data_IF_341784952914
#
_entry.id   IF_341784952914
#
_cell.length_a   1.000
_cell.length_b   1.000
_cell.length_c   1.000
_cell.angle_alpha   90.00
_cell.angle_beta   90.00
_cell.angle_gamma   90.00
#
_symmetry.space_group_name_H-M   'P 1'
#
loop_
_entity.id
_entity.type
_entity.pdbx_description
1 polymer ?
#
# COMPACT_ATOMS: atom_id res chain seq x y z
N UNK A 1 -8.21 1.70 -35.12
CA UNK A 1 -8.67 0.94 -33.89
C UNK A 1 -9.52 1.41 -33.11
N UNK A 2 -10.37 1.13 -32.87
CA UNK A 2 -12.01 1.94 -32.34
C UNK A 2 -11.59 2.45 -30.95
N UNK A 3 -11.35 3.73 -30.71
CA UNK A 3 -11.10 3.89 -29.47
C UNK A 3 -12.36 3.22 -28.20
N UNK A 4 -11.42 2.88 -26.80
CA UNK A 4 -12.13 1.87 -26.14
C UNK A 4 -11.61 2.44 -24.92
N UNK A 5 -12.65 2.09 -23.73
CA UNK A 5 -12.35 2.49 -22.21
C UNK A 5 -10.93 1.82 -21.67
N UNK A 6 -10.51 0.40 -22.31
CA UNK A 6 -9.53 -0.21 -22.02
C UNK A 6 -8.49 0.43 -22.31
N UNK A 7 -8.49 1.50 -23.26
CA UNK A 7 -7.06 2.22 -23.52
C UNK A 7 -6.99 3.43 -22.70
N UNK A 8 -8.23 4.26 -22.21
CA UNK A 8 -8.09 5.35 -21.47
C UNK A 8 -7.13 4.31 -19.97
N UNK A 9 -7.90 2.98 -19.40
CA UNK A 9 -7.16 2.86 -18.18
C UNK A 9 -5.87 2.82 -18.70
N UNK A 10 -5.25 2.11 -19.95
CA UNK A 10 -3.89 1.65 -20.39
C UNK A 10 -3.46 3.15 -20.16
N UNK A 11 -3.47 4.26 -20.82
CA UNK A 11 -2.59 5.35 -21.07
C UNK A 11 -2.75 5.96 -19.68
N UNK A 12 -3.64 6.24 -18.85
CA UNK A 12 -3.48 6.27 -17.13
C UNK A 12 -2.56 5.82 -16.50
N UNK A 13 -2.42 4.36 -16.41
CA UNK A 13 -1.43 3.48 -15.98
C UNK A 13 -0.21 4.25 -16.42
N UNK A 14 0.19 4.22 -17.54
CA UNK A 14 1.42 4.42 -18.28
C UNK A 14 1.82 5.68 -18.18
N UNK A 15 0.90 7.00 -17.89
CA UNK A 15 1.24 8.34 -17.48
C UNK A 15 2.04 8.13 -15.68
N UNK A 16 1.05 7.32 -15.32
CA UNK A 16 1.17 7.13 -13.54
C UNK A 16 2.75 6.05 -14.02
N UNK A 17 3.63 6.11 -15.11
CA UNK A 17 4.76 5.08 -14.96
C UNK A 17 4.37 3.76 -14.26
N UNK A 18 3.39 3.05 -13.93
CA UNK A 18 2.90 1.65 -13.70
C UNK A 18 3.64 0.59 -14.76
N UNK A 19 5.17 0.37 -14.73
CA UNK A 19 6.18 -0.69 -15.22
C UNK A 19 5.59 -1.92 -15.69
N UNK A 20 4.82 -2.33 -14.72
CA UNK A 20 3.95 -3.67 -14.66
C UNK A 20 2.63 -3.69 -14.23
N UNK A 21 1.95 -4.47 -15.17
CA UNK A 21 0.51 -5.29 -14.58
C UNK A 21 0.57 -6.43 -14.45
N UNK A 22 -0.05 -6.80 -13.11
CA UNK A 22 0.49 -8.05 -12.82
C UNK A 22 -1.55 -8.84 -12.97
N UNK A 23 -1.23 -10.18 -13.45
CA UNK A 23 -2.67 -10.24 -13.95
C UNK A 23 -3.00 -12.12 -13.53
N UNK A 24 -4.10 -12.81 -13.44
CA UNK A 24 -4.55 -13.84 -14.55
C UNK A 24 -5.39 -13.39 -14.99
N UNK A 25 -5.19 -13.69 -16.61
CA UNK A 25 -5.94 -13.44 -17.59
C UNK A 25 -7.36 -13.59 -17.23
N UNK A 26 -8.36 -13.31 -18.09
CA UNK A 26 -9.90 -12.83 -18.19
C UNK A 26 -10.63 -12.68 -18.63
N UNK A 27 -11.59 -13.13 -19.62
CA UNK A 27 -12.78 -12.11 -20.37
C UNK A 27 -12.75 -10.97 -19.90
N UNK A 28 -13.61 -10.32 -18.74
CA UNK A 28 -13.47 -9.23 -17.96
C UNK A 28 -12.89 -8.43 -18.13
N UNK A 29 -11.34 -8.48 -18.35
CA UNK A 29 -10.28 -7.19 -18.46
C UNK A 29 -9.57 -7.41 -19.50
N UNK A 30 -9.38 -8.31 -20.60
CA UNK A 30 -8.94 -8.91 -21.71
C UNK A 30 -8.85 -6.95 -22.18
N UNK A 31 -9.26 -6.25 -22.35
CA UNK A 31 -9.25 -4.88 -23.24
C UNK A 31 -8.25 -4.05 -22.64
N UNK A 32 -8.37 -4.04 -21.08
CA UNK A 32 -7.49 -3.39 -20.37
C UNK A 32 -6.25 -3.68 -20.72
N UNK A 33 -6.24 -5.32 -20.18
CA UNK A 33 -4.52 -6.26 -20.77
C UNK A 33 -4.18 -5.36 -21.92
N UNK A 34 -4.45 -5.81 -23.22
CA UNK A 34 -4.63 -5.61 -24.71
C UNK A 34 -3.71 -4.37 -24.56
N UNK A 35 -4.77 -3.18 -24.26
CA UNK A 35 -4.45 -1.91 -24.69
C UNK A 35 -3.04 -1.88 -23.41
N UNK A 36 -2.77 -2.32 -22.42
CA UNK A 36 -1.99 -1.83 -21.12
C UNK A 36 -0.63 -2.40 -22.19
N UNK A 37 -0.57 -3.53 -22.92
CA UNK A 37 0.51 -4.33 -23.46
C UNK A 37 0.79 -3.31 -24.69
N UNK A 38 0.02 -2.90 -25.35
CA UNK A 38 0.33 -1.71 -26.41
C UNK A 38 0.80 -0.36 -25.84
N UNK A 39 0.58 0.10 -24.55
CA UNK A 39 0.70 1.30 -23.97
C UNK A 39 2.44 1.36 -23.25
N UNK A 40 2.77 -0.23 -23.75
CA UNK A 40 4.74 -0.27 -23.18
C UNK A 40 4.34 -0.66 -22.25
N UNK A 41 3.28 -1.06 -21.07
CA UNK A 41 3.35 -2.07 -19.69
C UNK A 41 3.53 -3.18 -19.76
N UNK A 42 4.58 -3.64 -19.18
CA UNK A 42 4.82 -5.23 -18.92
C UNK A 42 3.78 -6.11 -18.21
N UNK A 43 3.04 -6.94 -19.25
CA UNK A 43 1.81 -7.81 -18.33
C UNK A 43 2.63 -8.98 -18.36
N UNK A 44 2.25 -9.40 -16.78
CA UNK A 44 3.35 -10.24 -15.81
C UNK A 44 1.87 -11.15 -15.25
N UNK A 45 2.04 -12.52 -16.52
CA UNK A 45 0.78 -13.39 -16.61
C UNK A 45 1.35 -14.19 -15.03
N UNK A 46 0.19 -14.21 -14.04
CA UNK A 46 0.46 -15.27 -12.85
C UNK A 46 -0.21 -16.88 -12.79
N UNK A 47 -0.62 -17.80 -12.08
CA UNK A 47 -0.65 -18.75 -12.04
C UNK A 47 -1.68 -18.33 -10.51
N UNK A 48 -1.99 -17.45 -9.91
CA UNK A 48 -3.48 -17.28 -9.24
C UNK A 48 -3.19 -15.94 -8.80
N UNK A 49 -4.46 -15.30 -8.73
CA UNK A 49 -4.92 -14.16 -8.32
C UNK A 49 -4.21 -13.31 -7.20
N UNK A 50 -4.27 -14.13 -5.78
CA UNK A 50 -3.71 -13.73 -4.88
C UNK A 50 -1.91 -13.39 -5.06
N UNK A 51 -1.05 -14.22 -6.30
CA UNK A 51 0.00 -14.19 -6.12
C UNK A 51 0.09 -12.69 -7.32
N UNK A 52 -1.09 -12.01 -8.03
CA UNK A 52 -0.98 -10.69 -8.81
C UNK A 52 -0.67 -9.80 -7.86
N UNK A 53 -1.63 -9.65 -6.94
CA UNK A 53 -1.55 -8.98 -5.74
C UNK A 53 -0.51 -9.09 -4.54
N UNK A 54 -0.07 -9.57 -4.56
CA UNK A 54 1.48 -10.01 -3.61
C UNK A 54 2.64 -9.47 -4.46
N UNK A 55 2.22 -9.53 -6.24
CA UNK A 55 3.64 -9.52 -6.69
C UNK A 55 3.51 -7.29 -6.93
N UNK A 56 2.42 -6.90 -6.55
CA UNK A 56 1.79 -5.93 -7.05
C UNK A 56 2.15 -5.50 -5.79
N UNK A 57 1.90 -5.87 -4.27
CA UNK A 57 2.46 -5.31 -3.14
C UNK A 57 3.84 -5.34 -2.90
N UNK A 58 4.37 -6.41 -3.45
CA UNK A 58 6.04 -6.69 -3.65
C UNK A 58 6.31 -4.76 -4.31
N UNK A 59 5.95 -4.69 -5.48
CA UNK A 59 6.44 -3.52 -6.05
C UNK A 59 6.48 -2.44 -4.84
N UNK A 60 5.07 -2.08 -4.74
CA UNK A 60 4.56 -0.74 -3.66
C UNK A 60 5.67 -0.74 -2.53
N UNK A 61 6.21 -2.21 -2.42
CA UNK A 61 7.15 -2.11 -0.93
C UNK A 61 8.62 -1.48 -1.15
N UNK A 62 8.95 -1.81 -2.23
CA UNK A 62 10.11 -2.09 -3.04
C UNK A 62 10.55 -0.46 -3.82
N UNK A 63 9.30 0.06 -4.38
CA UNK A 63 9.53 1.32 -4.82
C UNK A 63 8.89 2.67 -3.76
N UNK A 64 8.01 2.46 -3.46
CA UNK A 64 7.36 2.95 -2.73
C UNK A 64 6.13 4.09 -3.67
N UNK A 65 5.98 3.27 -4.73
CA UNK A 65 4.47 4.04 -5.81
C UNK A 65 3.47 2.81 -6.02
N UNK A 66 2.46 2.71 -6.26
CA UNK A 66 1.34 2.09 -6.33
C UNK A 66 1.56 0.94 -7.48
N UNK A 67 1.12 -0.20 -6.79
CA UNK A 67 1.40 -1.51 -7.48
C UNK A 67 0.17 -2.13 -7.87
N UNK A 68 0.17 -2.43 -9.23
CA UNK A 68 -1.46 -2.70 -9.95
C UNK A 68 -1.74 -3.75 -10.71
N UNK A 69 -2.43 -4.52 -10.24
CA UNK A 69 -2.87 -5.82 -10.27
C UNK A 69 -4.39 -5.77 -11.02
N UNK A 70 -4.70 -6.46 -12.37
CA UNK A 70 -5.90 -6.84 -12.68
C UNK A 70 -6.11 -8.36 -12.97
N UNK A 71 -7.99 -8.74 -12.48
CA UNK A 71 -8.18 -9.59 -12.42
C UNK A 71 -9.66 -9.91 -13.01
N UNK A 72 -9.65 -11.17 -13.47
CA UNK A 72 -11.34 -11.41 -13.61
C UNK A 72 -12.54 -11.41 -12.81
N UNK A 73 -13.68 -10.81 -13.44
CA UNK A 73 -15.33 -10.61 -12.19
C UNK A 73 -14.33 -12.08 -11.48
N UNK A 74 -16.22 -11.34 -10.49
CA UNK A 74 -16.33 -13.19 -9.79
C UNK A 74 -15.22 -13.48 -8.27
N UNK A 75 -14.92 -15.17 -9.02
CA UNK A 75 -13.77 -16.13 -8.33
C UNK A 75 -12.20 -15.39 -8.69
N UNK A 76 -12.05 -14.68 -9.55
CA UNK A 76 -10.73 -13.98 -9.56
C UNK A 76 -10.53 -12.90 -8.73
N UNK A 77 -11.84 -11.95 -8.53
CA UNK A 77 -11.76 -11.21 -7.79
C UNK A 77 -11.74 -11.45 -5.80
N UNK A 78 -12.64 -12.58 -5.54
CA UNK A 78 -12.17 -13.27 -4.37
C UNK A 78 -10.91 -13.61 -3.99
N UNK A 79 -10.56 -14.42 -5.14
CA UNK A 79 -8.98 -15.30 -4.81
C UNK A 79 -8.19 -14.11 -4.07
N UNK A 80 -8.51 -13.03 -4.40
CA UNK A 80 -7.42 -11.56 -3.97
C UNK A 80 -7.40 -11.13 -2.43
N UNK A 81 -8.61 -11.48 -1.89
CA UNK A 81 -8.89 -10.83 -0.46
C UNK A 81 -8.15 -10.92 0.47
N UNK A 82 -7.21 -12.63 0.13
CA UNK A 82 -6.03 -12.72 1.11
C UNK A 82 -5.13 -11.66 1.12
N UNK A 83 -4.63 -11.42 0.11
CA UNK A 83 -3.34 -10.74 -0.30
C UNK A 83 -3.37 -9.58 -0.08
N UNK A 84 -5.21 -8.65 -0.34
CA UNK A 84 -5.45 -7.40 -0.37
C UNK A 84 -5.40 -7.05 1.28
N UNK A 85 -6.00 -8.14 1.90
CA UNK A 85 -5.97 -7.84 3.70
C UNK A 85 -4.42 -7.93 3.98
N UNK A 86 -3.36 -8.66 3.62
CA UNK A 86 -1.58 -8.25 3.90
C UNK A 86 -1.68 -6.91 3.50
N UNK A 87 -1.66 -6.80 2.10
CA UNK A 87 -1.46 -5.19 2.25
C UNK A 87 -1.81 -4.09 2.74
N UNK A 88 -3.24 -4.41 2.83
CA UNK A 88 -3.67 -3.63 4.40
C UNK A 88 -3.20 -3.35 5.32
N UNK A 89 -2.59 -4.86 6.05
CA UNK A 89 -2.15 -5.05 7.03
C UNK A 89 -0.74 -3.88 6.88
N UNK A 90 0.06 -4.11 5.95
CA UNK A 90 1.17 -3.91 5.35
C UNK A 90 1.29 -2.12 5.28
N UNK A 91 -0.10 -1.46 5.15
CA UNK A 91 0.02 -0.15 4.75
C UNK A 91 0.57 0.23 3.44
N UNK A 92 0.31 -1.00 2.73
CA UNK A 92 0.88 -1.11 0.95
C UNK A 92 -0.14 -0.55 -0.23
N UNK A 93 0.24 0.60 -1.16
CA UNK A 93 -0.34 1.16 -1.39
C UNK A 93 -0.86 0.19 -2.91
N UNK A 94 -2.12 -0.48 -2.96
CA UNK A 94 -1.83 -1.31 -4.12
C UNK A 94 -3.22 -0.92 -4.93
N UNK A 95 -3.14 -1.11 -6.11
CA UNK A 95 -4.64 -0.73 -6.68
C UNK A 95 -4.94 -2.66 -7.79
N UNK A 96 -6.04 -2.47 -7.12
CA UNK A 96 -6.69 -4.09 -7.86
C UNK A 96 -7.96 -3.26 -8.71
N UNK A 97 -8.14 -3.66 -10.16
CA UNK A 97 -8.84 -3.35 -10.77
C UNK A 97 -9.33 -4.60 -11.26
N UNK A 98 -10.40 -4.82 -10.70
CA UNK A 98 -11.83 -6.48 -11.06
C UNK A 98 -12.62 -6.25 -11.97
N UNK A 99 -12.59 -6.95 -13.20
CA UNK A 99 -13.59 -6.94 -14.31
C UNK A 99 -14.84 -7.20 -13.32
N UNK A 100 -16.00 -6.81 -13.85
CA UNK A 100 -17.23 -7.24 -13.22
C UNK A 100 -18.12 -6.96 -14.57
N UNK A 101 -19.57 -7.95 -13.95
CA UNK A 101 -20.70 -8.19 -15.68
C UNK A 101 -21.07 -6.98 -15.64
N UNK A 102 -21.22 -7.27 -17.01
CA UNK A 102 -22.32 -6.14 -18.02
C UNK A 102 -23.56 -5.82 -17.12
N UNK A 103 -23.31 -4.31 -17.30
CA UNK A 103 -24.10 -3.52 -16.24
C UNK A 103 -25.82 -3.62 -15.80
N UNK A 104 -26.25 -4.09 -17.25
CA UNK A 104 -27.60 -4.39 -17.33
C UNK A 104 -27.66 -5.56 -17.16
N UNK A 105 -27.01 -6.75 -17.21
CA UNK A 105 -27.09 -7.94 -16.13
C UNK A 105 -26.80 -8.07 -14.81
N UNK A 106 -26.39 -7.19 -14.36
CA UNK A 106 -25.51 -7.04 -12.72
C UNK A 106 -26.61 -7.97 -12.19
N UNK A 107 -26.55 -8.86 -11.40
CA UNK A 107 -27.78 -9.77 -10.03
C UNK A 107 -28.44 -10.41 -11.13
N UNK A 108 -28.24 -10.69 -11.94
CA UNK A 108 -29.50 -11.34 -13.02
C UNK A 108 -28.54 -12.90 -13.48
N UNK A 109 -27.79 -13.22 -12.67
CA UNK A 109 -26.88 -14.68 -13.10
C UNK A 109 -25.71 -14.62 -14.54
N UNK A 110 -25.68 -13.64 -14.71
CA UNK A 110 -23.99 -12.87 -15.92
C UNK A 110 -23.73 -14.34 -15.04
N UNK A 111 -22.43 -14.09 -15.84
CA UNK A 111 -20.98 -15.51 -15.90
C UNK A 111 -20.47 -14.28 -14.97
N UNK A 112 -20.03 -15.05 -13.37
CA UNK A 112 -18.69 -14.34 -12.69
C UNK A 112 -19.68 -12.80 -11.54
N UNK A 113 -21.03 -13.05 -11.81
CA UNK A 113 -21.79 -11.77 -11.20
C UNK A 113 -22.06 -12.13 -9.53
N UNK A 114 -21.22 -11.71 -9.11
CA UNK A 114 -21.66 -11.53 -7.59
C UNK A 114 -21.14 -10.50 -6.81
N UNK A 115 -21.41 -10.05 -5.42
CA UNK A 115 -21.82 -8.77 -5.06
C UNK A 115 -19.99 -8.59 -4.05
N UNK A 116 -18.86 -8.65 -5.39
CA UNK A 116 -17.60 -8.34 -5.05
C UNK A 116 -17.29 -7.11 -3.99
N UNK A 117 -18.14 -6.10 -4.40
CA UNK A 117 -18.07 -4.87 -3.47
C UNK A 117 -18.30 -5.04 -2.35
N UNK A 118 -19.39 -5.78 -1.70
CA UNK A 118 -19.61 -6.10 -0.03
C UNK A 118 -18.60 -6.89 -0.15
N UNK A 119 -17.69 -7.72 -0.36
CA UNK A 119 -16.83 -8.50 0.35
C UNK A 119 -15.55 -7.38 -0.01
N UNK A 120 -14.87 -6.56 -0.70
CA UNK A 120 -13.86 -6.07 -0.97
C UNK A 120 -13.88 -4.89 0.29
N UNK A 121 -15.26 -4.17 0.46
CA UNK A 121 -15.00 -2.65 1.12
C UNK A 121 -14.55 -3.18 2.59
N UNK A 122 -14.71 -3.98 3.39
CA UNK A 122 -13.89 -4.47 4.55
C UNK A 122 -12.65 -4.84 4.37
N UNK A 123 -11.87 -5.09 3.50
CA UNK A 123 -10.69 -5.57 3.21
C UNK A 123 -9.60 -4.40 2.27
N UNK A 124 -10.36 -3.56 1.83
CA UNK A 124 -9.48 -2.67 1.14
C UNK A 124 -9.79 -0.90 2.15
N UNK A 125 -8.52 -0.32 1.54
CA UNK A 125 -9.15 1.28 2.13
C UNK A 125 -9.98 2.06 1.45
N UNK A 126 -10.70 1.67 0.19
CA UNK A 126 -11.32 2.16 -0.51
C UNK A 126 -12.04 0.60 -2.15
N UNK A 127 -13.15 1.05 -1.93
CA UNK A 127 -13.90 0.34 -3.35
C UNK A 127 -15.03 1.20 -3.93
N UNK A 128 -15.07 1.33 -5.62
CA UNK A 128 -15.07 2.28 -6.19
C UNK A 128 -15.64 1.35 -7.49
N UNK A 129 -16.25 1.91 -7.89
CA UNK A 129 -16.99 1.54 -9.43
C UNK A 129 -17.04 2.41 -10.24
N UNK A 130 -16.46 2.24 -11.58
CA UNK A 130 -16.88 2.56 -12.80
C UNK A 130 -18.25 2.46 -13.32
N UNK A 131 -18.71 3.43 -13.58
CA UNK A 131 -20.45 3.42 -14.25
C UNK A 131 -20.34 3.88 -15.33
N UNK A 132 -19.66 5.23 -16.03
CA UNK A 132 -19.62 5.24 -17.28
C UNK A 132 -18.35 5.85 -17.50
N UNK A 133 -17.96 5.96 -19.10
CA UNK A 133 -16.54 6.09 -19.59
C UNK A 133 -15.74 7.56 -18.90
N UNK A 134 -16.97 8.38 -18.61
CA UNK A 134 -16.96 9.98 -17.78
C UNK A 134 -15.80 9.42 -16.94
N UNK A 135 -16.14 8.42 -15.95
CA UNK A 135 -15.95 7.99 -14.75
C UNK A 135 -14.42 7.31 -14.36
N UNK A 136 -14.22 7.53 -15.82
CA UNK A 136 -12.97 6.06 -15.19
C UNK A 136 -11.69 6.91 -15.05
N UNK A 137 -11.09 8.36 -15.21
CA UNK A 137 -10.08 9.06 -15.27
C UNK A 137 -10.11 9.58 -13.63
N UNK A 138 -11.54 9.79 -13.26
CA UNK A 138 -11.55 10.68 -11.84
C UNK A 138 -11.66 9.30 -10.37
N UNK A 139 -12.02 7.94 -11.10
CA UNK A 139 -12.35 7.11 -10.01
C UNK A 139 -10.79 6.38 -9.99
N UNK A 140 -9.83 6.25 -11.30
CA UNK A 140 -8.58 5.94 -10.98
C UNK A 140 -7.97 7.02 -10.77
N UNK A 141 -7.72 8.44 -10.83
CA UNK A 141 -7.14 9.39 -10.11
C UNK A 141 -7.60 9.10 -8.69
N UNK A 142 -8.68 9.10 -8.28
CA UNK A 142 -9.22 8.85 -6.65
C UNK A 142 -8.64 7.68 -6.16
N UNK A 143 -8.35 6.53 -7.02
CA UNK A 143 -7.81 5.10 -6.45
C UNK A 143 -6.11 5.30 -5.84
N UNK A 144 -5.29 6.15 -6.79
CA UNK A 144 -4.07 6.58 -6.98
C UNK A 144 -4.15 7.65 -5.62
N UNK A 145 -4.72 8.68 -5.46
CA UNK A 145 -4.53 9.23 -4.56
C UNK A 145 -4.72 8.68 -3.36
N UNK A 146 -6.19 8.18 -3.24
CA UNK A 146 -6.46 7.25 -1.57
C UNK A 146 -6.02 6.37 -1.53
N UNK A 147 -5.44 5.38 -2.49
CA UNK A 147 -3.80 4.32 -1.63
C UNK A 147 -2.53 5.10 -1.42
N UNK A 148 -2.48 6.48 -1.33
CA UNK A 148 -1.12 6.62 -1.09
C UNK A 148 -1.30 7.76 -0.07
N UNK A 149 -2.36 8.35 0.03
CA UNK A 149 -2.94 9.50 1.10
C UNK A 149 -2.34 8.97 2.40
N UNK A 150 -2.55 9.90 3.70
CA UNK A 150 -2.31 9.13 5.02
C UNK A 150 -1.89 8.05 5.67
N UNK A 151 -2.25 7.14 6.13
CA UNK A 151 -2.15 5.83 6.26
C UNK A 151 -1.97 4.86 4.81
N UNK A 152 -1.07 4.65 3.93
CA UNK A 152 -1.32 3.84 2.53
C UNK A 152 -1.96 2.05 2.80
N UNK A 153 -2.50 1.64 1.62
CA UNK A 153 -3.54 0.67 1.62
C UNK A 153 -4.11 0.45 0.52
N UNK A 154 -4.28 -0.82 0.13
CA UNK A 154 -4.98 -0.99 -1.20
C UNK A 154 -6.36 -0.70 -1.51
N UNK A 155 -6.70 -0.27 -2.67
CA UNK A 155 -7.71 0.48 -3.17
C UNK A 155 -8.71 -1.09 -4.14
N UNK A 156 -10.06 -0.72 -4.60
CA UNK A 156 -10.45 -1.74 -5.39
C UNK A 156 -11.21 -0.66 -6.53
N UNK A 157 -10.83 -1.12 -7.77
CA UNK A 157 -11.84 -0.63 -9.02
C UNK A 157 -12.50 -1.31 -9.52
N UNK A 158 -14.09 -1.75 -9.27
CA UNK A 158 -14.80 -2.60 -10.08
C UNK A 158 -14.79 -1.52 -11.50
N UNK A 159 -14.44 -2.89 -13.13
CA UNK A 159 -14.85 -2.48 -14.28
C UNK A 159 -15.63 -2.92 -14.67
N UNK A 160 -16.94 -2.51 -14.99
CA UNK A 160 -17.82 -3.16 -15.76
C UNK A 160 -17.73 -3.83 -17.26
N UNK A 161 -17.41 -5.15 -18.09
CA UNK A 161 -17.07 -5.47 -18.93
C UNK A 161 -17.72 -4.79 -20.31
N UNK A 162 -18.48 -4.10 -20.28
CA UNK A 162 -19.90 -3.34 -21.16
C UNK A 162 -19.12 -2.13 -21.00
N UNK A 163 -18.17 -1.52 -20.66
CA UNK A 163 -17.73 -0.17 -20.26
C UNK A 163 -16.07 -0.35 -21.41
N UNK A 164 -15.31 -1.73 -21.58
CA UNK A 164 -14.15 -1.79 -21.47
C UNK A 164 -14.21 -2.01 -23.19
N UNK A 165 -15.24 -2.40 -23.44
CA UNK A 165 -15.52 -2.61 -25.19
C UNK A 165 -15.59 -1.07 -25.91
N UNK A 166 -15.12 -1.22 -26.93
CA UNK A 166 -15.63 -0.07 -28.06
C UNK A 166 -17.57 -0.23 -28.14
N UNK A 167 -17.52 1.52 -28.35
CA UNK A 167 -19.20 1.61 -28.14
C UNK A 167 -19.91 1.27 -28.61
N UNK A 168 -19.19 0.81 -30.27
CA UNK A 168 -20.34 0.28 -31.67
C UNK A 168 -20.61 -1.30 -31.32
N UNK A 169 -19.55 -2.00 -30.32
CA UNK A 169 -19.92 -3.14 -30.27
C UNK A 169 -20.52 -3.43 -28.87
N UNK A 170 -21.01 -3.04 -27.98
CA UNK A 170 -21.38 -2.84 -27.05
C UNK A 170 -23.00 -2.47 -27.64
N UNK A 171 -23.43 -1.39 -28.23
CA UNK A 171 -24.65 -0.71 -29.24
C UNK A 171 -25.07 -2.25 -29.90
N UNK A 172 -23.84 -3.06 -30.76
CA UNK A 172 -24.04 -4.18 -31.51
C UNK A 172 -25.01 -5.27 -30.52
N UNK A 173 -24.28 -5.58 -29.13
CA UNK A 173 -24.66 -6.45 -28.18
C UNK A 173 -26.07 -6.06 -27.37
N UNK A 174 -26.46 -5.22 -27.29
CA UNK A 174 -27.78 -4.56 -26.81
C UNK A 174 -28.43 -4.05 -27.64
N UNK A 175 -28.30 -4.20 -28.60
CA UNK A 175 -29.15 -3.46 -30.13
C UNK A 175 -30.14 -4.82 -30.28
N UNK A 176 -29.40 -5.50 -30.57
CA UNK A 176 -29.67 -7.24 -30.83
C UNK A 176 -29.92 -7.35 -32.24
N UNK A 177 -29.33 -7.53 -33.05
CA UNK A 177 -29.44 -8.76 -34.47
C UNK A 177 -30.28 -8.97 -35.65
N UNK A 178 -30.20 -8.46 -36.40
CA UNK A 178 -30.57 -9.34 -37.60
C UNK A 178 -31.62 -8.91 -38.60
N UNK A 179 -31.64 -8.84 -39.60
CA UNK A 179 -32.36 -8.29 -40.76
C UNK A 179 -33.04 -9.30 -41.07
N UNK A 180 -33.70 -10.17 -40.80
CA UNK A 180 -34.51 -10.90 -41.02
C UNK A 180 -35.70 -11.52 -39.76
N UNK A 181 -35.72 -10.72 -38.72
CA UNK A 181 -36.69 -10.85 -37.79
C UNK A 181 -37.78 -9.84 -38.33
N UNK A 182 -39.36 -10.24 -37.96
CA UNK A 182 -40.49 -9.42 -37.81
C UNK A 182 -40.49 -8.61 -37.39
N UNK A 183 -40.88 -7.27 -37.87
CA UNK A 183 -41.53 -6.14 -37.10
C UNK A 183 -41.55 -6.19 -35.77
N UNK A 184 -40.89 -5.22 -34.72
CA UNK A 184 -40.37 -5.39 -33.82
C UNK A 184 -41.89 -4.93 -32.63
N UNK A 185 -42.30 -6.12 -32.26
CA UNK A 185 -43.21 -5.66 -31.04
C UNK A 185 -43.07 -4.62 -30.14
N UNK A 186 -44.42 -3.80 -29.91
CA UNK A 186 -44.17 -2.90 -28.84
C UNK A 186 -43.14 -2.98 -27.42
N UNK A 187 -43.13 -4.09 -27.33
CA UNK A 187 -42.46 -4.32 -25.95
C UNK A 187 -40.91 -4.40 -26.46
N UNK A 188 -40.55 -5.00 -27.41
CA UNK A 188 -39.07 -4.93 -28.07
C UNK A 188 -38.46 -3.78 -28.31
N UNK A 189 -39.73 -2.50 -28.96
CA UNK A 189 -39.03 -1.25 -29.29
C UNK A 189 -39.18 -0.69 -28.07
N UNK A 190 -39.97 -0.92 -27.21
CA UNK A 190 -39.53 -0.29 -25.96
C UNK A 190 -38.01 -0.53 -25.02
N UNK A 191 -37.67 -1.88 -24.97
CA UNK A 191 -36.69 -2.38 -24.20
C UNK A 191 -35.84 -1.95 -25.48
N UNK A 192 -35.32 -1.77 -26.52
CA UNK A 192 -34.22 -1.40 -27.61
C UNK A 192 -34.73 -0.34 -27.04
N UNK A 193 -35.68 0.84 -26.92
CA UNK A 193 -34.70 2.26 -26.48
C UNK A 193 -34.54 2.64 -25.29
N UNK A 194 -34.93 1.43 -24.46
CA UNK A 194 -34.11 1.38 -22.97
C UNK A 194 -32.62 1.10 -22.88
N UNK A 195 -32.29 0.40 -23.55
CA UNK A 195 -31.18 -0.09 -23.79
C UNK A 195 -30.28 0.52 -24.47
N UNK A 196 -30.79 1.23 -25.67
CA UNK A 196 -30.15 2.27 -26.62
C UNK A 196 -30.03 3.36 -25.59
N UNK A 197 -30.92 4.01 -24.75
CA UNK A 197 -30.24 5.09 -23.90
C UNK A 197 -29.22 4.80 -22.79
N UNK A 198 -29.68 3.36 -22.33
CA UNK A 198 -28.44 3.00 -20.99
C UNK A 198 -27.28 3.31 -21.44
N UNK A 199 -26.99 2.46 -23.16
CA UNK A 199 -25.56 3.15 -23.69
C UNK A 199 -25.50 4.31 -23.93
N UNK A 200 -26.07 5.27 -24.41
CA UNK A 200 -25.79 6.72 -24.38
C UNK A 200 -25.36 7.21 -23.52
N UNK A 201 -25.61 6.70 -22.16
CA UNK A 201 -25.36 7.39 -20.52
C UNK A 201 -23.81 6.76 -20.14
N UNK A 202 -23.73 5.47 -20.51
CA UNK A 202 -22.13 4.85 -20.42
C UNK A 202 -21.42 5.52 -21.41
N UNK A 203 -21.82 5.68 -22.63
CA UNK A 203 -20.55 6.24 -23.10
C UNK A 203 -20.46 7.41 -23.42
N UNK A 204 -21.24 8.74 -22.84
CA UNK A 204 -21.75 10.19 -22.65
C UNK A 204 -20.50 11.16 -22.56
N UNK A 205 -18.91 10.60 -23.15
CA UNK A 205 -17.75 11.81 -22.78
C UNK A 205 -17.20 10.74 -24.34
N UNK A 206 -16.56 11.94 -24.63
CA UNK A 206 -15.38 11.98 -26.24
C UNK A 206 -14.07 11.17 -25.23
N UNK A 207 -13.62 9.91 -25.58
CA UNK A 207 -12.32 9.68 -25.12
C UNK A 207 -10.80 10.21 -25.65
N UNK A 208 -11.21 11.28 -26.78
CA UNK A 208 -10.11 11.58 -27.25
C UNK A 208 -9.89 13.43 -26.03
N UNK A 209 -10.57 13.77 -25.50
CA UNK A 209 -10.61 14.90 -24.40
C UNK A 209 -9.89 14.42 -23.01
N UNK A 210 -9.74 12.86 -22.98
CA UNK A 210 -9.24 12.67 -21.43
C UNK A 210 -8.32 12.39 -21.33
N UNK A 211 -7.69 13.17 -20.63
CA UNK A 211 -6.41 13.08 -20.14
C UNK A 211 -6.70 13.32 -18.38
N UNK A 212 -5.24 12.03 -17.88
CA UNK A 212 -5.20 12.20 -16.52
C UNK A 212 -4.40 13.64 -15.96
N UNK A 213 -4.65 13.92 -15.19
CA UNK A 213 -4.45 15.11 -14.53
C UNK A 213 -2.42 14.99 -13.96
N UNK A 214 -1.74 15.65 -13.70
CA UNK A 214 -0.02 15.51 -13.08
C UNK A 214 -0.88 14.98 -11.41
N UNK A 215 -0.08 14.10 -10.80
CA UNK A 215 0.08 13.41 -9.96
C UNK A 215 1.25 13.47 -9.23
N UNK A 216 1.06 13.63 -7.78
CA UNK A 216 2.19 13.26 -6.84
C UNK A 216 1.75 12.66 -5.39
N UNK A 217 2.19 12.20 -4.99
CA UNK A 217 1.49 11.66 -3.68
C UNK A 217 1.70 12.95 -2.02
N UNK A 218 0.59 13.09 -1.71
CA UNK A 218 0.07 14.16 -0.63
C UNK A 218 1.30 13.93 0.33
N UNK A 219 1.92 15.01 0.63
CA UNK A 219 2.99 14.75 1.75
C UNK A 219 2.60 15.69 2.97
N UNK A 220 2.23 15.54 4.16
CA UNK A 220 1.81 15.96 5.30
C UNK A 220 2.95 16.69 6.01
N UNK A 221 3.10 17.77 5.66
CA UNK A 221 4.25 18.62 6.44
C UNK A 221 3.92 18.13 8.54
N UNK A 222 5.38 18.27 8.70
CA UNK A 222 5.08 18.02 10.48
C UNK A 222 5.92 19.47 11.10
N UNK A 223 5.05 19.45 12.41
CA UNK A 223 4.71 19.88 12.87
C UNK A 223 6.44 20.59 13.80
N UNK A 224 7.20 21.54 13.58
CA UNK A 224 8.84 21.61 13.87
C UNK A 224 9.15 21.98 15.31
N UNK A 225 8.30 22.16 16.32
CA UNK A 225 7.68 22.40 17.56
C UNK A 225 7.53 20.32 17.88
N UNK A 226 7.20 19.81 17.50
CA UNK A 226 6.92 18.27 17.71
C UNK A 226 8.51 18.05 17.70
N UNK A 227 9.39 18.21 16.42
CA UNK A 227 10.98 17.72 16.45
C UNK A 227 11.63 18.20 17.36
N UNK A 228 11.49 19.60 17.61
CA UNK A 228 12.67 20.37 18.81
C UNK A 228 12.25 19.53 19.91
N UNK A 229 11.34 19.36 20.65
CA UNK A 229 10.39 18.66 21.59
C UNK A 229 10.67 17.28 21.71
N UNK A 230 10.91 16.35 21.11
CA UNK A 230 11.17 15.33 20.81
C UNK A 230 13.65 15.32 20.68
N UNK A 231 14.01 16.25 19.70
CA UNK A 231 15.69 16.07 20.20
C UNK A 231 15.76 16.60 21.61
N UNK A 232 14.95 17.60 22.65
CA UNK A 232 14.74 17.97 23.92
C UNK A 232 15.23 16.98 24.84
N UNK A 233 13.53 15.50 24.92
CA UNK A 233 13.69 14.87 25.25
C UNK A 233 14.80 14.07 25.31
N UNK A 234 15.41 13.71 24.08
CA UNK A 234 16.38 12.92 23.50
C UNK A 234 17.82 13.04 23.97
N UNK A 235 17.92 14.09 24.16
CA UNK A 235 18.90 15.24 24.72
C UNK A 235 19.37 15.54 25.98
N UNK A 236 18.54 15.08 27.36
CA UNK A 236 17.68 15.03 28.74
C UNK A 236 18.39 13.06 28.58
N UNK A 237 17.98 12.16 27.92
CA UNK A 237 17.98 10.74 28.38
C UNK A 237 19.43 10.76 28.38
N UNK A 238 19.66 9.76 29.24
CA UNK A 238 20.81 8.80 29.52
C UNK A 238 20.70 7.14 28.80
N UNK A 239 19.81 6.89 28.77
CA UNK A 239 19.59 5.18 28.45
C UNK A 239 18.94 5.37 26.79
N UNK A 240 19.00 6.02 25.98
CA UNK A 240 17.55 6.19 25.21
C UNK A 240 18.14 4.96 24.16
N UNK A 241 16.74 4.61 23.30
CA UNK A 241 16.66 3.46 22.45
C UNK A 241 15.72 4.04 21.49
N UNK A 242 15.92 3.74 20.25
CA UNK A 242 14.98 3.71 19.16
C UNK A 242 14.57 2.31 18.61
N UNK A 243 13.16 2.27 18.05
CA UNK A 243 12.86 1.10 17.44
C UNK A 243 12.23 1.38 16.34
N UNK A 244 12.54 1.08 15.12
CA UNK A 244 12.72 1.51 13.37
C UNK A 244 11.51 0.53 12.70
N UNK A 245 10.26 1.01 12.62
CA UNK A 245 9.36 -0.27 11.53
C UNK A 245 9.53 -0.18 10.41
N UNK A 246 8.00 -0.77 9.61
CA UNK A 246 7.89 -0.65 8.47
C UNK A 246 7.94 0.77 7.56
N UNK A 247 6.69 1.33 8.24
CA UNK A 247 6.51 2.53 7.82
C UNK A 247 7.31 3.50 7.72
N UNK A 248 8.70 3.65 8.54
CA UNK A 248 9.74 4.42 8.10
C UNK A 248 10.20 4.50 6.40
N UNK A 249 9.66 3.55 5.71
CA UNK A 249 10.26 2.68 5.08
C UNK A 249 9.04 2.68 3.60
N UNK A 250 8.09 3.53 3.88
CA UNK A 250 7.56 3.62 3.04
C UNK A 250 7.52 3.88 1.54
N UNK A 251 8.61 5.59 1.43
CA UNK A 251 9.65 5.84 0.36
C UNK A 251 11.05 5.28 0.89
N UNK A 252 10.78 3.84 -0.06
CA UNK A 252 12.27 2.89 -0.26
C UNK A 252 13.53 3.54 -0.93
N UNK A 253 13.15 4.50 -2.13
CA UNK A 253 13.98 5.62 -2.12
C UNK A 253 14.52 6.20 -1.33
N UNK A 254 14.61 6.43 -0.28
CA UNK A 254 15.14 7.11 0.68
C UNK A 254 15.49 6.61 1.95
N UNK A 255 15.95 5.42 2.02
CA UNK A 255 16.26 4.35 2.40
C UNK A 255 17.93 5.00 2.89
N UNK A 256 19.38 5.57 2.00
CA UNK A 256 20.31 5.80 2.09
C UNK A 256 19.94 7.00 3.20
N UNK A 257 19.12 7.77 2.77
CA UNK A 257 19.01 9.21 3.69
C UNK A 257 18.84 8.59 4.92
N UNK A 258 17.88 7.94 5.30
CA UNK A 258 17.41 7.34 7.02
C UNK A 258 18.33 6.89 7.55
N UNK A 259 18.95 6.01 6.48
CA UNK A 259 20.32 5.13 7.25
C UNK A 259 21.65 6.70 7.98
N UNK A 260 21.26 7.68 6.87
CA UNK A 260 22.68 8.63 7.63
C UNK A 260 21.59 9.70 8.52
N UNK A 261 20.72 9.78 9.06
CA UNK A 261 19.97 9.79 9.87
C UNK A 261 19.97 9.92 10.91
N UNK A 262 19.76 8.06 11.09
CA UNK A 262 19.70 7.18 12.18
C UNK A 262 21.69 7.56 12.72
N UNK A 263 22.34 7.47 11.81
CA UNK A 263 23.51 7.08 12.35
C UNK A 263 24.03 8.59 12.84
N UNK A 264 23.32 9.89 12.05
CA UNK A 264 24.25 11.09 12.91
C UNK A 264 23.22 11.16 14.37
N UNK A 265 22.11 10.96 14.92
CA UNK A 265 21.60 10.67 16.12
C UNK A 265 22.22 10.20 16.93
N UNK A 266 22.59 9.00 16.40
CA UNK A 266 23.57 8.28 17.37
C UNK A 266 22.94 7.06 17.87
N UNK A 267 21.20 7.07 17.96
CA UNK A 267 20.91 6.04 19.18
C UNK A 267 21.12 4.63 18.55
N UNK A 268 21.10 3.81 19.87
CA UNK A 268 20.95 2.21 19.55
C UNK A 268 19.66 1.88 19.02
N UNK A 269 19.67 1.51 18.36
CA UNK A 269 18.29 1.24 17.57
C UNK A 269 17.73 -0.09 17.01
N UNK A 270 16.73 -0.42 16.85
CA UNK A 270 16.12 -2.13 16.87
C UNK A 270 15.30 -1.76 15.70
N UNK A 271 15.75 -2.26 14.21
CA UNK A 271 15.01 -2.53 13.45
C UNK A 271 14.14 -3.53 12.76
N UNK A 272 12.96 -3.03 12.73
CA UNK A 272 11.80 -4.23 12.41
C UNK A 272 11.23 -4.59 11.06
N UNK A 273 10.81 -5.47 10.79
CA UNK A 273 9.48 -5.57 9.47
C UNK A 273 10.88 -5.05 8.05
N UNK A 274 10.17 -3.98 7.22
CA UNK A 274 11.03 -3.61 6.15
C UNK A 274 12.32 -2.30 6.80
N UNK A 275 12.47 -2.24 7.84
CA UNK A 275 13.49 -1.28 8.08
C UNK A 275 14.22 -2.43 8.74
N UNK A 276 14.45 -3.82 8.45
CA UNK A 276 15.28 -4.73 8.88
C UNK A 276 16.62 -4.29 7.65
N UNK A 277 17.91 -4.68 8.18
CA UNK A 277 18.77 -5.03 7.08
C UNK A 277 19.08 -2.89 6.82
N UNK A 278 18.20 -1.57 7.18
CA UNK A 278 18.37 -0.34 6.77
C UNK A 278 19.80 0.57 6.93
N UNK A 279 20.80 -0.12 7.94
CA UNK A 279 21.81 0.50 8.31
C UNK A 279 22.96 -0.46 8.11
N UNK A 280 23.25 -1.64 7.87
CA UNK A 280 23.75 -2.81 7.33
C UNK A 280 24.02 -3.86 8.79
N UNK A 281 24.26 -5.09 8.69
CA UNK A 281 25.00 -6.06 9.73
C UNK A 281 25.30 -5.55 10.78
N UNK A 282 26.52 -5.11 10.39
CA UNK A 282 27.23 -4.66 11.36
C UNK A 282 27.62 -2.94 11.85
N UNK A 283 26.79 -1.81 11.62
CA UNK A 283 26.66 -0.88 12.10
C UNK A 283 26.67 -1.11 13.77
N UNK A 284 27.49 -0.03 14.06
CA UNK A 284 27.65 0.09 15.90
C UNK A 284 26.45 0.11 16.70
N UNK A 285 25.52 0.82 15.90
CA UNK A 285 24.03 1.15 16.62
C UNK A 285 23.08 0.57 16.50
N UNK A 286 23.27 -0.78 15.74
CA UNK A 286 22.35 -2.06 15.27
C UNK A 286 22.25 -2.45 16.22
N UNK A 287 21.21 -2.91 17.11
CA UNK A 287 20.96 -4.13 17.92
C UNK A 287 19.80 -5.13 17.72
N UNK A 288 19.97 -6.56 17.30
CA UNK A 288 19.22 -7.75 16.82
C UNK A 288 18.88 -8.23 18.21
N UNK A 289 19.26 -8.16 19.27
CA UNK A 289 18.98 -9.55 20.57
C UNK A 289 18.46 -8.66 21.45
N UNK A 290 17.93 -9.26 22.19
CA UNK A 290 17.56 -9.14 23.75
C UNK A 290 16.93 -7.17 24.26
N UNK A 291 15.66 -7.17 23.16
CA UNK A 291 15.48 -5.99 22.59
C UNK A 291 14.44 -5.54 24.14
N UNK A 292 13.55 -6.52 24.34
CA UNK A 292 13.07 -6.38 26.17
C UNK A 292 13.85 -6.35 26.82
N UNK A 293 14.82 -6.72 27.14
CA UNK A 293 15.25 -6.42 28.29
C UNK A 293 16.42 -4.56 28.13
N UNK A 294 16.65 -4.55 27.02
CA UNK A 294 17.03 -2.77 26.83
C UNK A 294 16.03 -1.96 26.53
N UNK A 295 14.82 -2.62 26.48
CA UNK A 295 13.38 -1.58 26.76
C UNK A 295 13.05 -1.65 27.59
N UNK A 296 13.08 -2.20 29.43
CA UNK A 296 13.55 -2.50 30.30
C UNK A 296 14.19 -1.71 31.15
N UNK A 297 15.50 -1.50 30.70
CA UNK A 297 16.25 -0.69 30.87
C UNK A 297 16.40 0.95 30.74
N UNK A 298 16.14 1.16 29.59
CA UNK A 298 16.04 2.21 28.67
C UNK A 298 14.93 3.38 29.66
N UNK A 299 15.48 4.66 29.80
CA UNK A 299 14.83 5.81 30.23
C UNK A 299 13.75 6.77 28.80
N UNK A 300 14.20 6.29 27.87
CA UNK A 300 13.52 6.61 26.81
C UNK A 300 13.51 5.85 25.84
N UNK A 301 12.55 5.88 25.06
CA UNK A 301 12.04 4.82 24.24
C UNK A 301 11.56 5.91 22.71
N UNK A 302 12.18 5.81 21.68
CA UNK A 302 11.70 6.57 20.27
C UNK A 302 11.05 5.37 19.49
N UNK A 303 9.94 5.13 19.05
CA UNK A 303 9.24 4.28 18.46
C UNK A 303 8.83 5.11 17.24
N UNK A 304 9.49 4.66 15.63
CA UNK A 304 9.11 5.18 14.76
C UNK A 304 8.76 4.18 13.69
N UNK A 305 7.32 4.29 13.28
CA UNK A 305 7.07 3.67 11.80
C UNK A 305 5.84 2.15 12.35
N UNK A 306 5.66 1.92 13.68
CA UNK A 306 4.76 0.80 13.96
C UNK A 306 4.26 0.62 15.67
N UNK A 307 3.12 0.25 16.04
CA UNK A 307 2.21 0.36 16.76
C UNK A 307 2.76 -0.59 18.01
N UNK A 308 2.63 -0.17 19.62
CA UNK A 308 2.57 -1.04 20.55
C UNK A 308 1.95 -2.25 20.46
N UNK A 309 2.11 -3.35 19.76
CA UNK A 309 1.25 -4.30 19.44
C UNK A 309 1.75 -5.67 20.30
N UNK A 310 1.37 -6.81 19.67
CA UNK A 310 1.90 -8.46 20.16
C UNK A 310 3.68 -8.22 20.21
N UNK A 311 4.16 -7.64 19.06
CA UNK A 311 5.75 -7.45 18.86
C UNK A 311 6.56 -6.84 20.11
N UNK A 312 5.82 -6.01 20.84
CA UNK A 312 6.40 -5.39 22.14
C UNK A 312 5.69 -5.55 23.62
N UNK A 313 4.94 -6.95 23.30
CA UNK A 313 4.29 -7.32 24.25
C UNK A 313 3.42 -6.50 24.68
N UNK A 314 2.37 -5.50 23.48
CA UNK A 314 1.12 -4.61 24.06
C UNK A 314 1.75 -3.73 25.12
N UNK A 315 3.19 -2.96 24.18
CA UNK A 315 3.46 -2.20 25.27
C UNK A 315 4.30 -1.98 26.87
N UNK A 316 4.17 -3.45 27.18
CA UNK A 316 4.88 -3.97 28.89
C UNK A 316 6.04 -4.60 28.62
N UNK A 317 6.89 -4.44 27.35
CA UNK A 317 8.04 -4.83 26.76
C UNK A 317 8.62 -3.13 27.44
N UNK A 318 8.44 -2.25 27.48
CA UNK A 318 8.82 -0.82 27.89
C UNK A 318 8.65 -0.36 29.04
N UNK A 319 9.85 -0.15 29.53
CA UNK A 319 9.60 0.24 31.11
C UNK A 319 8.22 1.34 31.48
N UNK A 320 7.80 1.23 32.51
CA UNK A 320 6.88 2.27 33.11
C UNK A 320 7.14 3.71 32.96
N UNK A 321 8.06 3.99 33.48
CA UNK A 321 8.91 4.89 34.08
C UNK A 321 9.63 5.86 32.44
N UNK A 322 9.92 4.95 31.23
CA UNK A 322 10.40 5.69 30.75
C UNK A 322 9.54 6.38 29.97
N UNK A 323 10.26 7.65 29.25
CA UNK A 323 9.80 8.70 28.37
C UNK A 323 9.61 7.93 26.90
N UNK A 324 7.95 7.99 26.35
CA UNK A 324 8.01 7.46 25.25
C UNK A 324 7.19 8.52 23.99
N UNK A 325 7.96 8.59 22.91
CA UNK A 325 7.86 8.79 21.94
C UNK A 325 7.65 8.28 21.11
N UNK A 326 6.40 8.58 20.30
CA UNK A 326 5.67 7.98 19.28
C UNK A 326 5.70 8.23 18.02
N UNK A 327 6.31 8.03 17.09
CA UNK A 327 6.12 9.01 15.46
C UNK A 327 5.08 7.78 14.60
N UNK A 328 3.88 8.15 13.73
CA UNK A 328 3.49 7.43 13.28
C UNK A 328 2.10 7.55 12.43
N UNK A 329 2.04 7.27 11.11
CA UNK A 329 1.06 8.07 10.21
C UNK A 329 -0.33 7.80 10.56
N UNK A 330 -0.78 6.50 11.50
CA UNK A 330 -1.82 6.30 12.02
C UNK A 330 -2.05 6.85 13.84
N UNK A 331 -3.00 7.63 13.73
CA UNK A 331 -3.37 7.88 15.18
C UNK A 331 -4.18 6.90 16.04
N UNK A 332 -4.27 6.13 15.41
CA UNK A 332 -5.22 4.86 15.99
C UNK A 332 -3.72 3.97 16.74
N UNK A 333 -2.92 3.33 15.62
CA UNK A 333 -1.87 2.95 15.66
C UNK A 333 -0.99 3.38 16.54
N UNK A 334 -0.83 5.18 16.99
CA UNK A 334 0.51 5.57 17.71
C UNK A 334 -0.10 5.67 19.32
N UNK A 335 -1.25 5.15 19.10
CA UNK A 335 -1.67 5.36 20.60
C UNK A 335 -2.20 3.63 21.09
N UNK A 336 -2.13 2.73 20.30
CA UNK A 336 -2.42 1.08 20.63
C UNK A 336 -1.57 1.01 21.74
N UNK A 337 -2.34 0.14 22.79
CA UNK A 337 -2.10 -0.53 24.68
C UNK A 337 -1.07 0.28 24.78
N UNK A 338 -0.72 1.95 24.31
CA UNK A 338 0.25 2.27 25.71
C UNK A 338 -0.35 4.17 24.18
N UNK A 339 -0.22 4.92 25.23
CA UNK A 339 -0.16 6.43 24.78
C UNK A 339 1.40 6.66 24.78
N UNK A 340 1.82 7.42 24.22
CA UNK A 340 3.04 8.05 24.14
C UNK A 340 3.20 9.73 25.05
N UNK A 341 3.96 10.00 25.37
CA UNK A 341 3.86 11.24 26.18
C UNK A 341 3.94 12.47 25.33
N UNK A 342 5.31 11.82 24.32
CA UNK A 342 5.47 12.41 23.13
C UNK A 342 4.39 12.27 21.91
N UNK A 343 3.59 12.34 21.76
CA UNK A 343 2.60 11.31 20.02
C UNK A 343 2.86 12.18 18.64
N UNK A 344 3.20 12.07 17.71
CA UNK A 344 3.69 12.47 16.62
C UNK A 344 3.07 11.91 15.61
N UNK A 345 1.63 12.55 14.71
CA UNK A 345 1.06 12.10 13.69
C UNK A 345 1.67 12.69 12.50
N UNK A 346 2.99 12.04 11.97
CA UNK A 346 3.68 12.05 10.82
C UNK A 346 4.18 10.98 9.99
N UNK A 347 4.55 11.21 8.68
CA UNK A 347 5.87 10.02 8.23
C UNK A 347 6.99 9.80 8.93
N UNK A 348 7.33 8.54 9.38
CA UNK A 348 8.04 8.49 10.55
C UNK A 348 9.85 8.78 10.23
N UNK A 349 9.84 8.06 8.82
CA UNK A 349 11.23 8.84 8.20
C UNK A 349 11.65 10.03 7.71
N UNK A 350 10.26 10.97 7.46
CA UNK A 350 11.03 12.00 7.09
C UNK A 350 10.91 12.96 8.57
N UNK A 351 10.52 12.36 9.80
CA UNK A 351 10.50 12.66 11.22
C UNK A 351 12.13 12.63 11.83
N UNK A 352 12.14 11.43 11.50
CA UNK A 352 13.61 10.61 11.59
C UNK A 352 14.63 12.05 10.86
N UNK A 353 14.67 11.69 9.64
CA UNK A 353 15.47 13.02 8.75
C UNK A 353 15.59 14.19 9.96
N UNK A 354 14.06 15.06 9.91
CA UNK A 354 13.97 16.38 10.11
C UNK A 354 14.45 16.01 11.58
N UNK A 355 14.71 15.43 12.37
CA UNK A 355 14.72 14.97 14.12
C UNK A 355 16.68 14.94 14.04
N UNK A 356 17.39 14.57 12.93
CA UNK A 356 18.48 14.65 12.60
C UNK A 356 19.49 16.10 12.43
N UNK A 357 18.39 16.88 11.68
CA UNK A 357 19.11 17.82 11.25
C UNK A 357 18.55 18.81 12.42
N UNK A 358 17.96 18.76 13.76
CA UNK A 358 17.90 19.51 14.68
C UNK A 358 19.04 20.12 15.87
N UNK A 359 20.37 19.40 15.23
CA UNK A 359 21.87 19.87 15.86
C UNK A 359 21.82 18.79 16.45
N UNK A 360 23.25 19.12 17.38
CA UNK A 360 24.28 17.60 17.86
C UNK A 360 23.40 17.01 19.04
N UNK A 361 23.26 15.57 19.48
CA UNK A 361 22.89 15.26 20.11
C UNK A 361 24.20 14.33 21.08
N UNK A 362 23.92 14.06 22.59
CA UNK A 362 25.01 13.76 23.53
C UNK A 362 25.60 12.64 23.04
N UNK A 363 25.74 12.30 22.36
CA UNK A 363 26.69 10.57 22.14
C UNK A 363 27.54 10.19 22.74
N UNK A 364 28.55 10.80 23.72
CA UNK A 364 29.31 10.59 24.60
C UNK A 364 28.93 10.07 25.77
N UNK A 365 27.34 10.63 25.99
CA UNK A 365 27.15 10.24 27.16
C UNK A 365 26.09 9.07 26.72
N UNK A 366 25.97 9.00 25.90
CA UNK A 366 24.85 7.41 25.60
C UNK A 366 26.42 6.49 25.18
N UNK A 367 27.27 6.74 25.06
CA UNK A 367 28.64 5.41 24.69
C UNK A 367 28.29 4.44 25.84
N UNK A 368 28.64 4.24 26.37
CA UNK A 368 28.33 3.32 28.05
C UNK A 368 27.59 2.53 28.15
N UNK A 369 26.22 3.16 27.75
CA UNK A 369 25.18 3.05 27.70
C UNK A 369 24.91 1.82 26.18
N UNK A 370 25.59 2.22 24.96
CA UNK A 370 25.68 1.61 24.01
C UNK A 370 26.36 0.40 24.39
N UNK A 371 27.68 0.46 24.39
CA UNK A 371 28.41 -0.55 24.56
C UNK A 371 27.66 -1.78 25.93
N UNK A 372 27.01 -1.22 26.84
CA UNK A 372 26.13 -2.64 27.66
C UNK A 372 25.31 -3.35 26.36
N UNK A 373 24.77 -2.55 26.02
CA UNK A 373 23.72 -2.90 24.50
C UNK A 373 24.59 -4.30 23.79
N UNK A 374 26.25 -3.53 23.41
CA UNK A 374 26.53 -4.22 22.61
C UNK A 374 27.33 -5.39 23.28
N UNK A 375 28.03 -5.29 24.30
CA UNK A 375 28.04 -6.75 25.22
C UNK A 375 26.90 -8.07 25.46
N UNK A 376 25.85 -7.39 25.53
CA UNK A 376 24.65 -8.29 25.22
C UNK A 376 24.42 -8.83 24.13
N UNK A 377 24.94 -8.23 22.91
CA UNK A 377 24.25 -7.97 21.68
C UNK A 377 25.97 -9.61 21.55
N UNK A 378 26.58 -9.44 21.79
CA UNK A 378 28.13 -10.14 21.23
C UNK A 378 27.86 -11.81 22.41
N UNK A 379 27.09 -11.59 23.30
CA UNK A 379 26.95 -12.85 24.46
C UNK A 379 26.01 -13.51 23.81
N UNK A 380 24.80 -13.09 23.38
CA UNK A 380 23.62 -13.81 22.48
C UNK A 380 24.32 -14.17 21.62
N UNK A 381 24.68 -13.76 20.50
CA UNK A 381 25.21 -14.55 18.96
C UNK A 381 26.15 -15.33 19.45
N UNK A 382 27.54 -15.43 20.86
CA UNK A 382 28.37 -16.49 20.74
C UNK A 382 27.16 -17.68 21.39
N UNK A 383 26.32 -17.05 22.28
CA UNK A 383 25.53 -18.38 22.47
C UNK A 383 24.68 -19.07 21.15
N UNK A 384 24.34 -18.33 20.37
CA UNK A 384 23.40 -19.12 19.29
C UNK A 384 24.39 -19.77 18.22
N UNK A 385 25.40 -19.27 18.39
CA UNK A 385 26.79 -19.72 17.15
C UNK A 385 27.39 -21.37 18.30
N UNK A 386 27.13 -21.36 19.69
CA UNK A 386 27.57 -22.40 20.51
C UNK A 386 25.72 -23.63 19.64
N UNK A 387 25.10 -22.93 20.65
CA UNK A 387 23.73 -23.83 20.04
C UNK A 387 24.10 -24.78 18.64
N UNK A 388 24.02 -24.00 17.83
CA UNK A 388 24.26 -23.90 16.08
C UNK A 388 25.42 -25.44 15.70
N UNK A 389 26.35 -24.90 16.79
CA UNK A 389 27.63 -25.99 16.84
C UNK A 389 27.36 -27.27 16.59
N UNK A 390 26.18 -27.58 18.61
CA UNK A 390 25.74 -28.65 18.80
C UNK A 390 24.73 -29.35 18.07
N UNK A 391 24.32 -28.54 17.41
CA UNK A 391 23.42 -29.21 16.12
C UNK A 391 24.08 -30.01 14.80
N UNK A 392 25.02 -29.52 14.51
CA UNK A 392 25.93 -30.31 13.48
C UNK A 392 25.85 -31.57 13.70
N UNK A 393 26.58 -32.17 14.93
CA UNK A 393 27.23 -33.21 16.04
C UNK A 393 26.42 -33.79 15.98
N UNK A 394 24.83 -34.26 15.68
CA UNK A 394 23.63 -35.09 15.61
C UNK A 394 23.26 -35.62 14.60
#
# INVERSE_FOLDING_TARGET
MDLHSGMVVARFLAEREVACLFTLCGGHISPILVAAKTAGIRIVDMRHEANAVFAADAVSRLTGRPGVAAVTAGPGVTNTITALKNAAMAQSPVILIGGAAPTVLKGRGALQDIDQMSLLRPVVKQALTIKRNCDILPVLESAFQTATSGVPGPVFVECPIDLLYPESMVREWYGGQKQDTPPPTLRERLLKAYLGRHVDRMFACCFETMEAGPWSPTETAIDAALITKAADILRQSRQPVAIVGSQALLQAAKAPALARALAQIGLPVYLTGMARGLMGRDHPLVMRHQRRKALKAADTVLIAGMPCDFRLDYGRAIARQATLIGVNRSRRDLRMNRTPQLAVTADPGRFLEALAEEGTFPQERWAPWIDSLRTREAEREAAIQAQADEAVDG
#
